data_IF_354270570995
#
_entry.id   IF_354270570995
#
_cell.length_a   1.000
_cell.length_b   1.000
_cell.length_c   1.000
_cell.angle_alpha   90.00
_cell.angle_beta   90.00
_cell.angle_gamma   90.00
#
_symmetry.space_group_name_H-M   'P 1'
#
loop_
_entity.id
_entity.type
_entity.pdbx_description
1 polymer ?
#
# COMPACT_ATOMS: atom_id res chain seq x y z
N UNK A 1 14.53 -22.02 13.80
CA UNK A 1 15.02 -21.01 12.52
C UNK A 1 15.71 -21.94 11.60
N UNK A 2 15.16 -22.30 10.74
CA UNK A 2 16.02 -23.37 9.60
C UNK A 2 17.46 -22.80 8.83
N UNK A 3 18.55 -23.36 9.09
CA UNK A 3 19.67 -23.27 8.54
C UNK A 3 19.85 -22.90 7.25
N UNK A 4 18.47 -23.31 6.47
CA UNK A 4 18.44 -22.42 5.02
C UNK A 4 18.04 -20.97 5.54
N UNK A 5 17.60 -20.34 5.53
CA UNK A 5 17.25 -19.13 5.95
C UNK A 5 18.35 -18.27 6.08
N UNK A 6 19.47 -18.85 7.27
CA UNK A 6 20.49 -17.69 7.23
C UNK A 6 21.88 -18.01 6.54
N UNK A 7 21.74 -18.92 5.39
CA UNK A 7 22.51 -18.85 4.25
C UNK A 7 21.67 -17.80 2.64
N UNK A 8 20.47 -17.22 2.86
CA UNK A 8 20.18 -16.60 2.11
C UNK A 8 20.36 -14.72 2.54
N UNK A 9 20.45 -14.49 3.66
CA UNK A 9 19.83 -13.38 4.03
C UNK A 9 21.43 -12.37 3.65
N UNK A 10 21.80 -12.38 2.59
CA UNK A 10 22.68 -11.57 1.70
C UNK A 10 22.99 -12.10 0.60
N UNK A 11 22.08 -11.52 0.20
CA UNK A 11 22.46 -10.31 -0.58
C UNK A 11 21.56 -9.37 -1.58
N UNK A 12 20.99 -8.48 -1.13
CA UNK A 12 20.33 -7.01 -1.30
C UNK A 12 21.09 -6.83 -2.19
N UNK A 13 22.61 -6.34 -1.79
CA UNK A 13 23.74 -5.89 -3.26
C UNK A 13 23.80 -7.05 -4.39
N UNK A 14 23.68 -7.84 -4.03
CA UNK A 14 24.50 -8.66 -5.59
C UNK A 14 23.27 -8.95 -6.80
N UNK A 15 22.02 -9.04 -6.13
CA UNK A 15 20.98 -9.02 -7.08
C UNK A 15 21.02 -7.85 -7.99
N UNK A 16 20.96 -6.44 -6.95
CA UNK A 16 21.63 -5.30 -7.72
C UNK A 16 22.96 -4.62 -8.95
N UNK A 17 23.96 -5.75 -8.88
CA UNK A 17 24.78 -5.26 -9.71
C UNK A 17 24.63 -6.29 -10.93
N UNK A 18 24.08 -7.36 -11.26
CA UNK A 18 23.73 -8.18 -12.31
C UNK A 18 22.42 -7.50 -13.01
N UNK A 19 21.88 -6.47 -13.27
CA UNK A 19 20.63 -6.01 -13.90
C UNK A 19 21.34 -4.75 -14.39
N UNK A 20 21.92 -3.87 -13.80
CA UNK A 20 22.44 -2.78 -14.53
C UNK A 20 24.13 -3.30 -16.07
N UNK A 21 23.88 -4.39 -15.89
CA UNK A 21 25.28 -4.41 -16.64
C UNK A 21 24.26 -5.15 -17.94
N UNK A 22 23.43 -5.91 -17.71
CA UNK A 22 22.08 -6.58 -18.95
C UNK A 22 21.68 -5.28 -19.83
N UNK A 23 21.38 -4.42 -19.16
CA UNK A 23 20.36 -3.38 -20.18
C UNK A 23 21.57 -2.01 -20.65
N UNK A 24 22.75 -2.14 -20.27
CA UNK A 24 23.68 -1.27 -21.18
C UNK A 24 24.38 -1.50 -22.85
N UNK A 25 23.95 -3.19 -22.86
CA UNK A 25 24.24 -4.30 -24.14
C UNK A 25 23.33 -4.03 -25.57
N UNK A 26 21.91 -4.10 -25.41
CA UNK A 26 20.86 -3.58 -26.20
C UNK A 26 20.63 -2.64 -26.81
N UNK A 27 21.44 -1.43 -26.63
CA UNK A 27 20.48 -0.34 -27.39
C UNK A 27 21.38 0.14 -28.37
N UNK A 28 22.04 -1.13 -29.33
CA UNK A 28 22.70 -0.64 -30.56
C UNK A 28 22.24 -1.25 -31.70
N UNK A 29 20.83 -0.90 -31.89
CA UNK A 29 19.86 -1.31 -33.11
C UNK A 29 19.04 -0.79 -34.20
N UNK A 30 19.33 0.39 -33.88
CA UNK A 30 18.00 0.72 -34.43
C UNK A 30 17.72 0.36 -36.32
N UNK A 31 16.62 0.23 -36.32
CA UNK A 31 16.42 0.23 -37.76
C UNK A 31 14.98 0.77 -37.85
N UNK A 32 14.59 1.94 -38.96
CA UNK A 32 12.88 2.32 -38.87
C UNK A 32 12.50 1.90 -39.65
N UNK A 33 10.76 1.43 -39.16
CA UNK A 33 10.04 1.62 -40.17
C UNK A 33 8.68 1.72 -39.43
N UNK A 34 7.72 2.93 -40.01
CA UNK A 34 6.74 3.15 -39.54
C UNK A 34 5.75 2.35 -39.38
N UNK A 35 5.57 2.40 -38.32
CA UNK A 35 3.80 1.50 -37.88
C UNK A 35 3.65 1.94 -36.38
N UNK A 36 2.80 2.94 -35.85
CA UNK A 36 1.77 3.36 -34.47
C UNK A 36 2.46 2.81 -33.66
N UNK A 37 3.19 2.73 -32.66
CA UNK A 37 3.15 1.40 -31.26
C UNK A 37 1.85 1.23 -30.55
N UNK A 38 0.24 0.72 -31.27
CA UNK A 38 0.14 -0.33 -30.40
C UNK A 38 1.40 -0.57 -29.13
N UNK A 39 0.92 -0.15 -28.17
CA UNK A 39 2.22 -0.57 -26.85
C UNK A 39 1.68 -1.83 -26.75
N UNK A 40 2.94 -2.44 -27.70
CA UNK A 40 3.02 -3.87 -27.36
C UNK A 40 3.80 -4.46 -25.45
N UNK A 41 3.07 -4.14 -24.97
CA UNK A 41 3.08 -4.59 -23.53
C UNK A 41 2.62 -5.82 -23.17
N UNK A 42 2.23 -6.68 -24.22
CA UNK A 42 1.80 -7.63 -24.16
C UNK A 42 2.55 -9.00 -23.66
N UNK A 43 2.35 -9.34 -22.61
CA UNK A 43 3.23 -10.69 -22.24
C UNK A 43 3.48 -10.82 -20.75
N UNK A 44 4.20 -9.44 -20.15
CA UNK A 44 5.22 -9.25 -19.36
C UNK A 44 5.00 -8.17 -18.38
N UNK A 45 3.58 -8.37 -17.77
CA UNK A 45 3.12 -7.43 -16.61
C UNK A 45 4.08 -8.12 -15.36
N UNK A 46 4.78 -6.30 -15.11
CA UNK A 46 5.52 -6.53 -14.08
C UNK A 46 5.50 -5.26 -13.25
N UNK A 47 5.42 -5.14 -11.86
CA UNK A 47 4.96 -3.72 -11.37
C UNK A 47 6.92 -3.84 -10.82
N UNK A 48 7.30 -2.89 -11.64
CA UNK A 48 8.78 -2.15 -10.99
C UNK A 48 9.39 -2.23 -9.75
N UNK A 49 10.16 -1.36 -9.08
CA UNK A 49 10.15 -1.06 -7.99
C UNK A 49 9.93 0.35 -7.76
N UNK A 50 10.52 1.69 -9.03
CA UNK A 50 10.23 2.34 -9.28
C UNK A 50 8.86 3.16 -9.53
N UNK A 51 7.91 2.20 -10.18
CA UNK A 51 6.87 2.46 -10.24
C UNK A 51 6.04 2.40 -8.48
N UNK A 52 6.19 1.41 -8.17
CA UNK A 52 5.71 0.77 -6.63
C UNK A 52 6.12 2.30 -5.81
N UNK A 53 7.50 2.56 -5.94
CA UNK A 53 7.52 3.11 -4.61
C UNK A 53 6.83 4.92 -4.52
N UNK A 54 7.37 5.50 -6.91
CA UNK A 54 6.30 6.72 -7.05
C UNK A 54 4.65 6.22 -6.49
N UNK A 55 4.40 5.11 -6.68
CA UNK A 55 2.99 5.41 -6.79
C UNK A 55 2.25 5.21 -4.90
N UNK A 56 3.49 4.27 -4.19
CA UNK A 56 2.70 4.63 -2.84
C UNK A 56 3.16 6.07 -2.23
N UNK A 57 4.48 6.15 -2.46
CA UNK A 57 4.90 7.74 -1.80
C UNK A 57 3.64 9.02 -2.62
N UNK A 58 2.80 8.69 -4.06
CA UNK A 58 1.68 9.35 -3.66
C UNK A 58 0.14 8.84 -3.43
N UNK A 59 0.20 7.75 -2.60
CA UNK A 59 -0.75 7.04 -1.66
C UNK A 59 -0.71 8.24 -0.62
N UNK A 60 0.92 8.02 0.18
CA UNK A 60 0.85 8.62 1.65
C UNK A 60 0.66 10.47 1.29
N UNK A 61 0.95 10.85 0.34
CA UNK A 61 1.21 11.90 0.12
C UNK A 61 -0.64 12.57 -0.26
N UNK A 62 -1.62 11.54 -0.88
CA UNK A 62 -2.82 12.48 -1.18
C UNK A 62 -3.89 11.74 -0.54
N UNK A 63 -3.55 10.51 -0.44
CA UNK A 63 -4.70 9.25 -0.65
C UNK A 63 -5.09 9.07 0.90
N UNK A 64 -3.56 9.13 1.44
CA UNK A 64 -3.68 8.90 3.18
C UNK A 64 -4.01 9.82 3.71
N UNK A 65 -3.38 11.45 3.20
CA UNK A 65 -3.57 12.51 3.73
C UNK A 65 -5.61 12.98 3.89
N UNK A 66 -6.23 12.58 2.70
CA UNK A 66 -7.78 12.60 2.57
C UNK A 66 -8.39 11.48 3.13
N UNK A 67 -8.69 10.18 3.54
CA UNK A 67 -8.37 9.28 4.60
C UNK A 67 -8.57 9.77 6.29
N UNK A 68 -7.21 10.06 6.21
CA UNK A 68 -7.14 10.97 7.93
C UNK A 68 -8.29 12.00 8.05
N UNK A 69 -8.28 13.39 6.75
CA UNK A 69 -9.13 14.35 7.34
C UNK A 69 -10.54 13.62 7.51
N UNK A 70 -11.11 12.59 6.32
CA UNK A 70 -12.27 11.91 6.80
C UNK A 70 -12.51 11.05 8.09
N UNK A 71 -11.40 10.53 8.21
CA UNK A 71 -11.69 9.89 9.73
C UNK A 71 -11.63 10.53 10.73
N UNK A 72 -10.54 11.86 10.75
CA UNK A 72 -10.56 12.99 11.91
C UNK A 72 -11.34 13.82 12.55
N UNK A 73 -12.19 14.47 11.31
CA UNK A 73 -12.82 16.08 11.64
C UNK A 73 -14.10 15.90 10.72
N UNK A 74 -15.03 16.60 11.77
CA UNK A 74 -16.43 16.43 10.99
C UNK A 74 -16.73 17.34 10.23
N UNK A 75 -17.40 16.49 8.95
CA UNK A 75 -17.75 17.34 7.71
C UNK A 75 -18.12 18.71 8.04
N UNK A 76 -17.64 20.05 7.21
CA UNK A 76 -17.71 21.47 7.43
C UNK A 76 -17.56 21.89 8.19
N UNK A 77 -16.45 21.10 9.25
CA UNK A 77 -16.26 21.85 10.81
C UNK A 77 -14.56 22.60 10.50
N UNK A 78 -14.05 22.66 8.76
CA UNK A 78 -13.01 23.40 9.21
C UNK A 78 -11.80 22.88 9.72
N UNK A 79 -11.51 21.45 10.09
CA UNK A 79 -10.84 20.89 10.98
C UNK A 79 -11.33 21.46 12.46
N UNK A 80 -11.70 21.85 13.02
CA UNK A 80 -11.94 22.29 14.30
C UNK A 80 -12.76 21.66 15.27
N UNK A 81 -13.58 20.73 14.76
CA UNK A 81 -14.30 19.41 15.32
C UNK A 81 -13.89 18.14 14.89
N UNK A 82 -13.64 17.28 16.13
CA UNK A 82 -12.96 15.91 15.61
C UNK A 82 -13.95 14.85 15.27
N UNK A 83 -14.13 14.16 15.02
CA UNK A 83 -15.72 12.59 14.85
C UNK A 83 -15.73 11.91 16.21
N UNK A 84 -16.71 11.47 16.02
CA UNK A 84 -16.95 10.44 17.66
C UNK A 84 -16.34 9.07 17.34
N UNK A 85 -16.30 9.21 15.60
CA UNK A 85 -15.30 7.80 15.14
C UNK A 85 -14.10 7.55 15.76
N UNK A 86 -13.38 8.77 15.60
CA UNK A 86 -11.89 9.05 15.84
C UNK A 86 -11.91 8.75 17.43
N UNK A 87 -13.01 9.40 18.49
CA UNK A 87 -12.68 9.41 20.25
C UNK A 87 -13.14 7.66 20.51
N UNK A 88 -14.00 6.87 19.42
CA UNK A 88 -14.47 5.85 19.52
C UNK A 88 -13.12 4.85 19.65
N UNK A 89 -12.25 4.93 18.09
CA UNK A 89 -11.36 4.32 18.11
C UNK A 89 -10.29 4.31 19.18
N UNK A 90 -9.77 5.77 19.32
CA UNK A 90 -9.03 5.56 20.41
C UNK A 90 -9.24 5.30 21.74
N UNK A 91 -10.47 5.44 22.07
CA UNK A 91 -11.04 4.29 23.23
C UNK A 91 -11.16 2.87 23.51
N UNK A 92 -10.92 2.37 22.35
CA UNK A 92 -11.52 1.59 22.21
C UNK A 92 -9.63 0.66 21.64
N UNK A 93 -9.62 1.61 21.19
CA UNK A 93 -8.57 0.68 20.02
C UNK A 93 -8.41 -0.52 19.15
N UNK A 94 -8.03 -1.44 19.43
CA UNK A 94 -8.18 -2.84 18.29
C UNK A 94 -9.12 -3.59 19.04
N UNK A 95 -9.49 -3.39 20.11
CA UNK A 95 -11.07 -4.14 20.45
C UNK A 95 -12.13 -3.24 20.34
N UNK A 96 -12.45 -3.02 18.99
CA UNK A 96 -13.63 -2.61 19.21
C UNK A 96 -15.26 -3.57 18.87
N UNK A 97 -15.84 -2.84 19.83
CA UNK A 97 -17.34 -3.57 19.80
C UNK A 97 -17.68 -3.41 18.31
N UNK A 98 -18.23 -4.67 17.78
CA UNK A 98 -19.12 -4.89 16.68
C UNK A 98 -19.63 -3.64 15.71
N UNK A 99 -20.74 -3.04 16.35
CA UNK A 99 -20.96 -1.99 15.92
C UNK A 99 -20.00 -0.53 15.38
N UNK A 100 -18.93 -0.72 16.24
CA UNK A 100 -18.01 0.32 15.67
C UNK A 100 -17.29 -0.10 14.84
N UNK A 101 -17.04 -1.11 14.73
CA UNK A 101 -15.99 -2.02 13.94
C UNK A 101 -17.04 -1.84 12.39
N UNK A 102 -18.20 -1.97 11.92
CA UNK A 102 -19.07 -2.04 11.37
C UNK A 102 -19.07 -0.41 10.66
N UNK A 103 -19.32 0.64 11.23
CA UNK A 103 -19.11 1.89 11.31
C UNK A 103 -17.78 2.39 10.62
N UNK A 104 -16.31 1.67 11.28
CA UNK A 104 -15.20 1.98 10.39
C UNK A 104 -15.10 1.24 9.61
N UNK A 105 -15.46 0.07 9.06
CA UNK A 105 -15.60 -0.81 7.75
C UNK A 105 -16.18 0.32 6.37
N UNK A 106 -17.46 0.70 7.22
CA UNK A 106 -18.30 1.36 6.57
C UNK A 106 -17.88 2.87 5.50
N UNK A 107 -17.08 3.49 6.78
CA UNK A 107 -16.38 4.66 6.54
C UNK A 107 -15.45 4.67 5.28
N UNK A 108 -14.51 3.52 5.77
CA UNK A 108 -13.34 2.70 4.75
C UNK A 108 -13.86 2.21 3.31
N UNK A 109 -15.02 1.60 3.40
CA UNK A 109 -15.57 1.44 1.83
C UNK A 109 -16.29 2.61 1.29
N UNK A 110 -16.74 3.69 2.20
CA UNK A 110 -17.30 4.78 1.32
C UNK A 110 -16.35 5.50 0.61
N UNK A 111 -14.99 5.72 1.87
CA UNK A 111 -13.88 6.36 0.97
C UNK A 111 -13.29 5.71 -0.13
N UNK A 112 -13.16 4.10 -0.11
CA UNK A 112 -12.45 3.49 -1.15
C UNK A 112 -13.42 3.75 -2.42
N UNK A 113 -14.89 4.14 -2.16
CA UNK A 113 -15.88 4.04 -3.64
C UNK A 113 -15.33 5.27 -4.24
N UNK A 114 -15.27 6.65 -3.13
CA UNK A 114 -15.38 7.78 -3.34
C UNK A 114 -13.74 8.27 -4.32
N UNK A 115 -13.00 8.03 -3.89
CA UNK A 115 -11.47 7.19 -5.20
C UNK A 115 -11.06 7.97 -6.23
N UNK A 116 -10.51 8.64 -6.89
CA UNK A 116 -10.37 8.35 -8.29
C UNK A 116 -9.25 7.52 -8.69
N UNK A 117 -9.67 7.20 -10.19
CA UNK A 117 -9.18 5.81 -10.11
C UNK A 117 -7.88 5.86 -10.05
N UNK A 118 -7.05 6.66 -10.18
CA UNK A 118 -5.73 6.50 -9.39
C UNK A 118 -5.10 6.46 -8.48
N UNK A 119 -5.97 7.57 -7.62
CA UNK A 119 -5.88 7.16 -5.95
C UNK A 119 -6.41 5.90 -5.72
N UNK A 120 -7.76 5.02 -6.17
CA UNK A 120 -7.68 4.21 -5.96
C UNK A 120 -6.96 3.21 -6.56
N UNK A 121 -5.90 3.27 -7.18
CA UNK A 121 -4.99 2.28 -7.93
C UNK A 121 -3.66 2.20 -7.31
N UNK A 122 -3.57 3.92 -6.71
CA UNK A 122 -2.31 3.49 -5.32
C UNK A 122 -2.79 3.43 -3.73
N UNK A 123 -4.09 3.21 -3.78
CA UNK A 123 -4.44 2.54 -2.55
C UNK A 123 -3.94 0.85 -2.72
N UNK A 124 -4.13 0.59 -4.19
CA UNK A 124 -3.99 -0.71 -3.80
C UNK A 124 -2.30 -1.35 -3.53
N UNK A 125 -1.87 -0.37 -4.70
CA UNK A 125 -0.35 -0.36 -4.61
C UNK A 125 0.40 -0.38 -3.04
N UNK A 126 -0.17 0.37 -2.24
CA UNK A 126 0.09 0.68 -0.70
C UNK A 126 -0.15 -0.54 -0.22
N UNK A 127 -1.65 -1.60 -0.04
CA UNK A 127 -1.94 -2.53 0.19
C UNK A 127 -0.85 -3.28 -0.03
N UNK A 128 -0.99 -4.11 -1.22
CA UNK A 128 0.07 -4.74 -1.81
C UNK A 128 1.47 -4.80 -0.72
N UNK A 129 2.09 -3.55 -0.77
CA UNK A 129 3.53 -3.36 -0.30
C UNK A 129 3.28 -4.21 1.26
N UNK A 130 2.15 -3.08 2.14
CA UNK A 130 2.21 -3.89 3.20
C UNK A 130 1.62 -5.68 3.73
N UNK A 131 1.18 -6.17 2.68
CA UNK A 131 0.89 -7.52 2.53
C UNK A 131 1.98 -8.33 1.30
N UNK A 132 3.59 -7.75 1.03
CA UNK A 132 3.99 -8.19 0.38
C UNK A 132 4.79 -9.28 1.27
N UNK A 133 5.13 -9.11 2.18
CA UNK A 133 6.38 -10.28 2.86
C UNK A 133 5.03 -11.95 2.88
N UNK A 134 3.92 -11.44 3.08
CA UNK A 134 2.72 -12.21 3.82
C UNK A 134 2.57 -13.33 2.14
N UNK A 135 2.70 -12.06 0.94
CA UNK A 135 2.87 -12.96 -0.49
C UNK A 135 3.85 -13.84 -0.83
N UNK A 136 5.01 -12.83 -0.81
CA UNK A 136 6.36 -13.92 -0.95
C UNK A 136 6.38 -14.96 0.07
N UNK A 137 6.01 -14.98 1.10
CA UNK A 137 6.21 -16.57 1.94
C UNK A 137 5.08 -17.42 1.60
N UNK A 138 3.90 -16.68 0.82
CA UNK A 138 2.90 -17.80 0.69
C UNK A 138 3.27 -18.47 -0.29
N UNK A 139 3.63 -17.37 -1.65
CA UNK A 139 4.21 -18.01 -3.12
C UNK A 139 5.45 -18.76 -2.57
N UNK A 140 6.23 -18.79 -1.68
CA UNK A 140 7.34 -19.62 -1.59
C UNK A 140 7.05 -20.92 -0.73
N UNK A 141 5.83 -21.05 -0.28
CA UNK A 141 5.75 -22.29 0.15
C UNK A 141 4.43 -23.02 -1.00
N UNK A 142 4.34 -22.45 -2.11
CA UNK A 142 3.51 -23.10 -3.17
C UNK A 142 4.55 -23.35 -3.95
N UNK A 143 5.59 -23.02 -4.67
CA UNK A 143 6.67 -22.83 -4.88
C UNK A 143 7.38 -23.72 -5.52
N UNK A 144 7.48 -25.06 -4.92
CA UNK A 144 8.09 -26.25 -5.04
C UNK A 144 9.29 -26.37 -5.72
N UNK A 145 8.64 -25.98 -7.65
CA UNK A 145 9.07 -26.72 -8.73
C UNK A 145 9.73 -25.62 -9.66
N UNK A 146 9.84 -24.49 -9.50
CA UNK A 146 10.44 -23.21 -10.16
C UNK A 146 11.38 -23.36 -9.90
N UNK A 147 12.33 -22.80 -11.30
CA UNK A 147 13.84 -22.65 -11.13
C UNK A 147 13.73 -20.90 -10.86
N UNK A 148 14.99 -20.25 -10.18
CA UNK A 148 15.37 -19.46 -9.74
C UNK A 148 14.95 -18.15 -10.41
N UNK A 149 14.87 -18.22 -12.40
CA UNK A 149 14.48 -17.32 -13.35
C UNK A 149 12.85 -17.27 -13.53
N UNK A 150 12.60 -17.95 -13.48
CA UNK A 150 10.71 -18.51 -13.16
C UNK A 150 10.42 -18.14 -11.84
N UNK A 151 10.83 -18.60 -11.01
CA UNK A 151 10.33 -17.50 -9.55
C UNK A 151 9.88 -16.56 -9.89
N UNK A 152 11.06 -15.67 -9.98
CA UNK A 152 10.89 -13.98 -9.93
C UNK A 152 10.13 -13.27 -10.95
N UNK A 153 10.11 -13.90 -12.10
CA UNK A 153 9.28 -14.24 -13.21
C UNK A 153 7.37 -14.44 -12.45
N UNK A 154 7.18 -15.32 -12.12
CA UNK A 154 5.95 -15.73 -12.05
C UNK A 154 5.16 -15.22 -10.60
N UNK A 155 6.43 -14.81 -9.91
CA UNK A 155 6.02 -14.05 -8.49
C UNK A 155 5.37 -12.70 -8.90
N UNK A 156 6.45 -11.81 -9.87
CA UNK A 156 5.78 -10.47 -10.34
C UNK A 156 4.46 -10.76 -10.86
N UNK A 157 3.94 -11.67 -11.57
CA UNK A 157 2.86 -11.19 -12.25
C UNK A 157 1.70 -11.87 -11.41
N UNK A 158 2.09 -12.65 -10.45
CA UNK A 158 1.35 -12.84 -9.27
C UNK A 158 1.20 -11.47 -8.66
N UNK A 159 1.86 -10.73 -8.19
CA UNK A 159 1.64 -9.19 -7.66
C UNK A 159 1.14 -8.30 -8.30
N UNK A 160 1.31 -8.43 -10.16
CA UNK A 160 0.23 -7.75 -10.88
C UNK A 160 -0.76 -7.97 -11.19
N UNK A 161 -1.27 -9.24 -11.16
CA UNK A 161 -2.55 -9.92 -11.09
C UNK A 161 -3.50 -9.28 -10.05
N UNK A 162 -2.79 -9.08 -8.32
CA UNK A 162 -3.06 -8.44 -7.28
C UNK A 162 -3.53 -7.49 -7.65
N UNK A 163 -2.92 -6.14 -8.08
CA UNK A 163 -3.78 -4.95 -8.56
C UNK A 163 -4.55 -4.73 -9.34
N UNK A 164 -4.64 -5.88 -10.80
CA UNK A 164 -5.29 -5.91 -11.69
C UNK A 164 -6.62 -6.29 -11.36
N UNK A 165 -6.51 -7.15 -10.61
CA UNK A 165 -7.84 -7.65 -9.92
C UNK A 165 -8.08 -7.92 -8.63
N UNK A 166 -8.20 -6.47 -8.07
CA UNK A 166 -7.61 -6.40 -6.38
C UNK A 166 -9.27 -7.64 -5.93
N UNK A 167 -10.36 -7.46 -6.52
CA UNK A 167 -11.76 -8.28 -5.68
C UNK A 167 -11.23 -9.78 -5.73
N UNK A 168 -11.00 -10.07 -7.19
CA UNK A 168 -10.70 -12.01 -7.02
C UNK A 168 -9.44 -12.29 -6.66
N UNK A 169 -8.69 -11.48 -6.41
CA UNK A 169 -7.02 -11.87 -5.56
C UNK A 169 -7.03 -11.79 -4.46
N UNK A 170 -8.02 -11.10 -3.95
CA UNK A 170 -8.31 -10.61 -2.07
C UNK A 170 -7.62 -9.97 -1.79
N UNK A 171 -6.65 -8.61 -2.90
CA UNK A 171 -6.25 -7.46 -2.29
C UNK A 171 -6.84 -6.16 -1.85
N UNK A 172 -8.29 -6.43 -2.49
CA UNK A 172 -8.92 -5.38 -1.53
C UNK A 172 -9.69 -5.44 -0.18
N UNK A 173 -9.90 -6.90 -0.06
CA UNK A 173 -10.02 -6.99 1.79
C UNK A 173 -8.49 -7.08 2.39
N UNK A 174 -7.52 -7.46 1.89
CA UNK A 174 -6.06 -7.61 2.69
C UNK A 174 -6.09 -5.40 2.53
N UNK A 175 -6.40 -4.93 1.92
CA UNK A 175 -6.18 -3.08 1.87
C UNK A 175 -7.12 -2.94 3.11
N UNK A 176 -8.43 -2.75 3.00
CA UNK A 176 -9.10 -2.49 4.18
C UNK A 176 -8.70 -2.98 5.82
N UNK A 177 -8.55 -4.19 5.79
CA UNK A 177 -7.80 -4.21 7.23
C UNK A 177 -6.48 -3.52 7.27
N UNK A 178 -5.67 -3.51 6.31
CA UNK A 178 -4.42 -2.35 6.63
C UNK A 178 -4.95 -1.01 7.01
N UNK A 179 -6.09 -0.99 6.16
CA UNK A 179 -6.18 0.56 6.57
C UNK A 179 -6.90 0.88 8.15
N UNK A 180 -7.62 -0.12 8.13
CA UNK A 180 -8.72 -0.44 9.70
C UNK A 180 -7.33 -0.40 10.68
N UNK A 181 -6.49 -0.85 10.28
CA UNK A 181 -5.05 -1.48 11.38
C UNK A 181 -4.44 -0.14 11.88
N UNK A 182 -3.95 0.97 10.54
CA UNK A 182 -3.59 2.32 10.36
C UNK A 182 -4.29 3.37 11.01
N UNK A 183 -5.83 2.77 10.75
CA UNK A 183 -6.57 3.79 11.79
C UNK A 183 -6.37 3.93 12.96
N UNK A 184 -6.54 2.64 13.28
CA UNK A 184 -6.23 2.49 15.13
C UNK A 184 -5.38 2.73 15.60
N UNK A 185 -3.75 2.70 14.98
CA UNK A 185 -2.57 2.69 14.99
C UNK A 185 -2.51 4.27 15.87
N UNK A 186 -3.02 5.12 14.31
CA UNK A 186 -2.67 6.47 14.27
C UNK A 186 -4.09 7.10 15.10
N UNK A 187 -4.81 6.85 15.59
CA UNK A 187 -6.28 7.08 16.97
C UNK A 187 -5.48 6.84 17.92
N UNK A 188 -4.27 5.36 18.12
CA UNK A 188 -3.72 6.00 19.39
C UNK A 188 -2.66 6.62 19.95
N UNK A 189 -2.36 7.23 18.73
CA UNK A 189 -1.37 8.38 19.00
C UNK A 189 -1.80 9.45 19.65
N UNK A 190 -3.03 10.07 20.00
CA UNK A 190 -3.63 11.00 21.19
C UNK A 190 -4.14 10.47 22.88
N UNK A 191 -3.98 11.35 23.37
CA UNK A 191 -4.66 11.08 24.69
C UNK A 191 -6.05 11.87 24.45
N UNK A 192 -7.10 11.06 24.06
CA UNK A 192 -8.40 12.36 23.70
C UNK A 192 -9.59 12.11 25.42
N UNK A 193 -8.85 11.99 26.22
CA UNK A 193 -9.49 11.74 27.32
C UNK A 193 -9.83 13.62 27.80
N UNK A 194 -9.06 14.23 27.52
CA UNK A 194 -9.81 15.65 27.33
C UNK A 194 -9.71 16.20 25.83
N UNK A 195 -10.66 16.88 25.09
CA UNK A 195 -10.57 17.53 24.01
C UNK A 195 -10.37 18.86 23.91
N UNK A 196 -9.50 19.34 23.41
CA UNK A 196 -9.16 21.25 24.04
C UNK A 196 -8.43 21.80 22.64
N UNK A 197 -7.89 23.09 22.67
CA UNK A 197 -7.61 23.64 21.78
C UNK A 197 -6.59 23.50 20.86
N UNK A 198 -6.15 22.35 21.71
CA UNK A 198 -4.28 22.06 21.14
C UNK A 198 -4.85 20.60 20.32
N UNK A 199 -5.87 19.47 20.59
CA UNK A 199 -6.22 18.38 20.01
C UNK A 199 -6.40 18.22 18.43
N UNK A 200 -6.97 19.62 17.77
CA UNK A 200 -7.03 19.71 16.36
C UNK A 200 -5.70 19.46 15.65
N UNK A 201 -4.96 20.57 16.40
CA UNK A 201 -3.11 20.83 16.11
C UNK A 201 -2.68 19.81 15.68
N UNK A 202 -2.36 18.79 17.27
CA UNK A 202 -1.84 18.17 17.57
C UNK A 202 -2.33 16.80 16.23
N UNK A 203 -3.58 16.19 15.89
CA UNK A 203 -4.07 15.80 14.64
C UNK A 203 -3.10 16.48 13.45
N UNK A 204 -3.53 17.27 13.09
CA UNK A 204 -2.74 17.88 11.92
C UNK A 204 -1.23 17.55 11.82
N UNK A 205 -0.67 17.67 13.14
CA UNK A 205 0.85 17.48 12.66
C UNK A 205 1.38 16.17 12.88
N UNK A 206 0.80 15.32 13.38
CA UNK A 206 0.56 13.83 13.54
C UNK A 206 0.53 13.31 12.20
N UNK A 207 -0.20 13.91 11.87
CA UNK A 207 -0.95 13.74 10.37
C UNK A 207 -0.12 13.78 8.91
N UNK A 208 0.81 15.21 8.96
CA UNK A 208 1.96 15.22 8.01
C UNK A 208 2.81 14.32 8.87
N UNK A 209 3.32 14.24 9.90
CA UNK A 209 4.28 13.05 9.62
C UNK A 209 3.88 11.86 9.02
N UNK A 210 2.59 11.16 9.49
CA UNK A 210 2.29 9.68 8.21
C UNK A 210 2.79 10.10 7.01
N UNK A 211 2.11 11.38 6.92
CA UNK A 211 2.00 11.76 5.09
C UNK A 211 3.36 11.95 4.58
N UNK A 212 4.43 12.17 5.33
CA UNK A 212 5.99 12.90 4.51
C UNK A 212 6.77 11.52 5.01
N UNK A 213 6.60 10.34 5.73
CA UNK A 213 7.41 9.20 6.03
C UNK A 213 7.73 8.33 5.28
N UNK A 214 8.50 9.02 4.19
CA UNK A 214 9.34 8.06 2.93
C UNK A 214 10.10 7.55 3.63
N UNK A 215 9.75 6.07 3.83
CA UNK A 215 10.63 4.76 4.02
C UNK A 215 10.87 4.17 2.91
#
# INVERSE_FOLDING_TARGET
MNAKVKKRMTPFVKIFTRYLWATSKSELGINKKTSNPLIGIGDKMFITKDINSATVAYFKKIVLRKLLIAFSFQPQSNNEAITDLLKSVNHYGFDLPSELELDLYGMLMKFKNDLEKDELTALYFWGLDQKYMCYFENFLNESDTYSEKEFDGEFGRSLAYKVYEPNASGLEEDTIEELKALLCDFAGEFDLSIVDEHTCKDILETMETYCLAAN
#
